data_IF_599617303152
#
_entry.id   IF_599617303152
#
_cell.length_a   1.000
_cell.length_b   1.000
_cell.length_c   1.000
_cell.angle_alpha   90.00
_cell.angle_beta   90.00
_cell.angle_gamma   90.00
#
_symmetry.space_group_name_H-M   'P 1'
#
loop_
_entity.id
_entity.type
_entity.pdbx_description
1 polymer ?
2 polymer ?
3 polymer ?
4 water ?
#
loop_
_entity_poly.entity_id
_entity_poly.type
_entity_poly.pdbx_seq_one_letter_code
_entity_poly.pdbx_strand_id
2 'polydeoxyribonucleotide' '(DC)(DT)(DA)(DC)(DC)(DG)(DG)(DA)(DT)(DT)(DG)(DC)' ?
3 'polydeoxyribonucleotide' '(DG)(DC)(DA)(DA)(DT)(DC)(5CM)(DG)(DG)(DT)(DA)(DG)' ?
#
# COMPACT_ATOMS: atom_id res chain seq x y z
N UNK A 1 -11.58 10.60 -21.00
CA UNK A 1 -11.21 9.15 -21.19
C UNK A 1 -9.80 8.81 -20.60
N UNK A 2 -8.74 9.38 -21.21
CA UNK A 2 -7.33 9.16 -20.84
C UNK A 2 -7.00 7.80 -20.22
N UNK A 3 -6.38 7.83 -19.03
CA UNK A 3 -5.99 6.62 -18.31
C UNK A 3 -7.09 6.05 -17.42
N UNK A 4 -8.29 6.61 -17.47
CA UNK A 4 -9.39 6.12 -16.62
C UNK A 4 -9.70 4.66 -16.94
N UNK A 5 -9.56 4.29 -18.22
CA UNK A 5 -10.00 2.98 -18.75
C UNK A 5 -8.97 2.08 -19.42
N UNK A 6 -7.68 2.36 -19.25
CA UNK A 6 -6.66 1.55 -19.94
C UNK A 6 -6.32 0.25 -19.14
N UNK A 7 -6.00 -0.83 -19.88
CA UNK A 7 -5.44 -2.06 -19.31
C UNK A 7 -3.93 -1.97 -19.38
N UNK A 8 -3.23 -3.04 -19.01
CA UNK A 8 -1.75 -2.98 -19.01
C UNK A 8 -1.24 -3.22 -20.43
N UNK A 9 -0.09 -2.64 -20.73
CA UNK A 9 0.58 -2.93 -22.00
C UNK A 9 1.46 -4.15 -21.79
N UNK A 10 1.60 -4.55 -20.51
CA UNK A 10 2.64 -5.47 -20.13
C UNK A 10 2.41 -6.01 -18.75
N UNK A 11 3.01 -7.16 -18.50
CA UNK A 11 2.93 -7.83 -17.21
C UNK A 11 4.30 -8.30 -16.71
N UNK A 12 4.61 -7.89 -15.49
CA UNK A 12 5.78 -8.38 -14.80
C UNK A 12 5.59 -9.87 -14.58
N UNK A 13 6.52 -10.63 -15.15
CA UNK A 13 6.54 -12.07 -15.05
C UNK A 13 7.81 -12.55 -14.37
N UNK A 14 8.81 -11.69 -14.31
CA UNK A 14 10.03 -12.03 -13.66
C UNK A 14 9.83 -12.62 -12.26
N UNK A 15 8.77 -12.22 -11.56
CA UNK A 15 8.25 -12.98 -10.41
C UNK A 15 6.73 -13.12 -10.53
N UNK A 16 6.14 -14.13 -9.83
CA UNK A 16 4.72 -14.36 -9.94
C UNK A 16 3.94 -13.43 -9.07
N UNK A 17 2.62 -13.53 -9.21
CA UNK A 17 1.70 -12.59 -8.57
C UNK A 17 1.78 -12.66 -7.05
N UNK A 18 2.20 -13.79 -6.51
CA UNK A 18 2.23 -13.97 -5.06
C UNK A 18 3.62 -13.82 -4.45
N UNK A 19 4.40 -12.88 -4.99
CA UNK A 19 5.71 -12.59 -4.49
C UNK A 19 5.62 -11.63 -3.31
N UNK A 20 6.11 -12.09 -2.16
CA UNK A 20 6.44 -11.24 -1.05
C UNK A 20 7.83 -10.68 -1.27
N UNK A 21 7.98 -9.40 -0.96
CA UNK A 21 9.25 -8.73 -0.96
C UNK A 21 9.42 -7.89 -2.19
N UNK A 22 10.58 -7.27 -2.31
CA UNK A 22 10.91 -6.49 -3.48
C UNK A 22 10.85 -7.26 -4.76
N UNK A 23 10.56 -6.51 -5.82
CA UNK A 23 10.61 -6.96 -7.20
C UNK A 23 12.03 -6.64 -7.72
N UNK A 24 12.79 -7.68 -8.03
CA UNK A 24 14.16 -7.49 -8.56
C UNK A 24 14.27 -6.38 -9.61
N UNK A 25 15.33 -5.56 -9.49
CA UNK A 25 15.55 -4.42 -10.43
C UNK A 25 14.47 -3.33 -10.41
N UNK A 26 13.77 -3.21 -9.28
CA UNK A 26 12.87 -2.13 -9.09
C UNK A 26 13.31 -1.48 -7.78
N UNK A 27 14.18 -0.46 -7.86
CA UNK A 27 14.69 0.09 -6.63
C UNK A 27 13.69 1.04 -5.99
N UNK A 28 13.81 1.19 -4.67
CA UNK A 28 13.14 2.23 -3.90
C UNK A 28 13.41 3.64 -4.46
N UNK A 29 12.39 4.48 -4.60
CA UNK A 29 12.56 5.73 -5.34
C UNK A 29 11.92 5.74 -6.73
N UNK A 30 11.77 4.56 -7.33
CA UNK A 30 11.14 4.48 -8.64
C UNK A 30 9.80 5.25 -8.61
N UNK A 31 9.52 5.99 -9.67
CA UNK A 31 8.36 6.85 -9.74
C UNK A 31 7.54 6.48 -10.94
N UNK A 32 6.21 6.56 -10.82
CA UNK A 32 5.32 6.34 -11.96
C UNK A 32 4.16 7.27 -11.95
N UNK A 33 3.76 7.75 -13.13
CA UNK A 33 2.66 8.73 -13.17
C UNK A 33 1.31 8.12 -12.82
N UNK A 34 1.05 6.92 -13.32
CA UNK A 34 -0.26 6.32 -13.24
C UNK A 34 -0.15 4.96 -12.59
N UNK A 35 -1.26 4.52 -12.00
CA UNK A 35 -1.37 3.23 -11.34
C UNK A 35 -1.18 2.04 -12.25
N UNK A 36 -1.71 2.11 -13.46
CA UNK A 36 -1.49 0.99 -14.36
C UNK A 36 0.00 0.71 -14.51
N UNK A 37 0.82 1.77 -14.55
CA UNK A 37 2.26 1.57 -14.71
C UNK A 37 2.86 0.83 -13.51
N UNK A 38 2.33 1.13 -12.33
CA UNK A 38 2.88 0.53 -11.12
C UNK A 38 2.56 -0.93 -11.14
N UNK A 39 1.41 -1.28 -11.68
CA UNK A 39 1.01 -2.68 -11.79
C UNK A 39 1.93 -3.38 -12.74
N UNK A 40 2.07 -2.85 -13.95
CA UNK A 40 3.00 -3.41 -14.93
C UNK A 40 4.31 -3.78 -14.29
N UNK A 41 4.80 -2.99 -13.33
CA UNK A 41 6.16 -3.24 -12.78
C UNK A 41 6.20 -4.49 -11.94
N UNK A 42 5.02 -4.87 -11.44
CA UNK A 42 4.87 -5.94 -10.49
C UNK A 42 4.85 -5.39 -9.06
N UNK A 43 5.05 -4.08 -8.88
CA UNK A 43 5.20 -3.58 -7.49
C UNK A 43 3.85 -3.54 -6.80
N UNK A 44 2.84 -3.15 -7.55
CA UNK A 44 1.50 -3.18 -6.99
C UNK A 44 0.50 -3.41 -8.07
N UNK A 45 0.16 -4.69 -8.23
CA UNK A 45 -0.57 -5.20 -9.41
C UNK A 45 -2.01 -4.73 -9.60
N UNK A 46 -2.77 -4.56 -8.52
CA UNK A 46 -4.10 -4.05 -8.71
C UNK A 46 -4.09 -2.62 -9.16
N UNK A 47 -4.51 -2.47 -10.40
CA UNK A 47 -5.04 -1.28 -11.01
C UNK A 47 -5.52 -0.19 -10.03
N UNK A 48 -6.46 -0.55 -9.16
CA UNK A 48 -7.30 0.41 -8.42
C UNK A 48 -7.19 0.31 -6.91
N UNK A 49 -7.27 -0.90 -6.39
CA UNK A 49 -7.40 -1.19 -4.97
C UNK A 49 -6.17 -0.87 -4.15
N UNK A 50 -6.41 -0.58 -2.88
CA UNK A 50 -5.36 -0.20 -1.96
C UNK A 50 -4.38 -1.28 -1.61
N UNK A 51 -4.85 -2.52 -1.55
CA UNK A 51 -4.04 -3.63 -1.06
C UNK A 51 -4.05 -4.75 -2.06
N UNK A 52 -2.90 -5.34 -2.30
CA UNK A 52 -2.86 -6.58 -3.04
C UNK A 52 -2.56 -7.66 -2.05
N UNK A 53 -3.47 -8.64 -1.98
CA UNK A 53 -3.21 -9.83 -1.19
C UNK A 53 -4.15 -10.97 -1.49
N UNK A 54 -3.85 -12.12 -0.90
CA UNK A 54 -4.71 -13.30 -0.85
C UNK A 54 -5.02 -13.70 0.60
N UNK A 55 -6.31 -13.89 0.89
CA UNK A 55 -6.79 -14.01 2.26
C UNK A 55 -6.35 -15.29 2.94
N UNK A 56 -5.67 -16.18 2.24
CA UNK A 56 -5.10 -17.34 2.91
C UNK A 56 -3.57 -17.40 2.92
N UNK A 57 -2.91 -16.25 2.73
CA UNK A 57 -1.46 -16.21 2.43
C UNK A 57 -0.89 -14.90 2.95
N UNK A 58 -1.39 -13.77 2.45
CA UNK A 58 -0.91 -12.52 2.97
C UNK A 58 -1.11 -11.41 1.99
N UNK A 59 -0.69 -10.22 2.38
CA UNK A 59 -0.70 -9.07 1.50
C UNK A 59 0.69 -8.81 0.97
N UNK A 60 0.77 -8.60 -0.35
CA UNK A 60 2.03 -8.46 -1.07
C UNK A 60 2.40 -7.00 -1.11
N UNK A 61 1.41 -6.13 -1.36
CA UNK A 61 1.66 -4.71 -1.49
C UNK A 61 0.46 -3.87 -1.12
N UNK A 62 0.71 -2.59 -0.94
CA UNK A 62 -0.36 -1.67 -0.75
C UNK A 62 0.00 -0.24 -1.12
N UNK A 63 -1.04 0.63 -1.16
CA UNK A 63 -0.88 2.05 -1.59
C UNK A 63 -1.51 3.05 -0.68
N UNK A 64 -0.80 4.14 -0.41
CA UNK A 64 -1.37 5.27 0.35
C UNK A 64 -1.77 6.34 -0.60
N UNK A 65 -3.08 6.50 -0.84
CA UNK A 65 -3.61 7.46 -1.81
C UNK A 65 -4.59 8.44 -1.21
N UNK A 66 -4.67 8.45 0.12
CA UNK A 66 -5.63 9.31 0.83
C UNK A 66 -7.08 9.07 0.47
N UNK A 67 -7.44 7.88 0.01
CA UNK A 67 -8.87 7.60 -0.21
C UNK A 67 -9.69 7.41 1.08
N UNK A 68 -9.04 6.97 2.16
CA UNK A 68 -9.71 6.59 3.42
C UNK A 68 -9.30 7.57 4.50
N UNK A 69 -10.25 8.34 4.97
CA UNK A 69 -9.90 9.30 5.96
C UNK A 69 -9.24 8.77 7.22
N UNK A 70 -9.32 7.49 7.52
CA UNK A 70 -8.70 7.02 8.77
C UNK A 70 -7.20 6.66 8.64
N UNK A 71 -6.69 6.72 7.42
CA UNK A 71 -5.26 6.55 7.22
C UNK A 71 -4.56 7.67 7.97
N UNK A 72 -3.47 7.34 8.63
CA UNK A 72 -2.57 8.35 9.21
C UNK A 72 -1.19 7.93 8.82
N UNK A 73 -0.42 8.87 8.29
CA UNK A 73 0.87 8.51 7.64
C UNK A 73 2.05 9.14 8.36
N UNK A 74 3.00 8.37 8.88
CA UNK A 74 4.15 8.96 9.59
C UNK A 74 5.54 8.73 8.97
N UNK A 75 5.56 8.40 7.69
CA UNK A 75 6.78 8.18 6.98
C UNK A 75 7.32 6.81 7.29
N UNK A 76 8.07 6.74 8.39
CA UNK A 76 8.77 5.51 8.74
C UNK A 76 7.80 4.47 9.23
N UNK A 77 6.61 4.90 9.60
CA UNK A 77 5.55 3.99 9.90
C UNK A 77 4.27 4.75 9.61
N UNK A 78 3.18 3.99 9.64
CA UNK A 78 1.90 4.52 9.38
C UNK A 78 0.78 3.55 9.71
N UNK A 79 -0.42 4.11 9.76
CA UNK A 79 -1.60 3.40 10.16
C UNK A 79 -2.50 3.44 8.98
N UNK A 80 -2.74 2.27 8.43
CA UNK A 80 -3.49 2.09 7.22
C UNK A 80 -4.87 1.61 7.61
N UNK A 81 -5.83 1.77 6.72
CA UNK A 81 -7.17 1.33 6.98
C UNK A 81 -7.49 0.17 6.07
N UNK A 82 -8.32 -0.74 6.54
CA UNK A 82 -8.78 -1.84 5.68
C UNK A 82 -9.71 -1.29 4.61
N UNK A 83 -9.98 -2.07 3.56
CA UNK A 83 -10.96 -1.64 2.58
C UNK A 83 -12.31 -2.10 2.97
N UNK A 84 -13.31 -1.60 2.25
CA UNK A 84 -14.67 -2.04 2.45
C UNK A 84 -15.37 -1.15 3.43
N UNK A 85 -16.53 -1.59 3.90
CA UNK A 85 -17.38 -0.77 4.75
C UNK A 85 -18.04 0.33 3.95
N UNK A 86 -18.02 0.17 2.63
CA UNK A 86 -18.61 1.13 1.69
C UNK A 86 -19.72 0.52 0.84
N UNK A 87 -20.70 1.33 0.46
CA UNK A 87 -21.65 0.89 -0.52
C UNK A 87 -21.24 1.39 -1.92
N UNK A 88 -20.80 0.50 -2.79
CA UNK A 88 -20.36 0.91 -4.14
C UNK A 88 -21.37 0.56 -5.24
N UNK A 89 -22.60 0.24 -4.87
CA UNK A 89 -23.59 -0.06 -5.89
C UNK A 89 -23.63 1.19 -6.78
N UNK A 90 -23.99 0.97 -8.04
CA UNK A 90 -23.82 1.96 -9.09
C UNK A 90 -22.46 1.87 -9.76
N UNK A 91 -21.83 0.69 -9.65
CA UNK A 91 -20.60 0.44 -10.37
C UNK A 91 -19.62 1.54 -10.02
N UNK A 92 -19.58 1.82 -8.71
CA UNK A 92 -18.59 2.77 -8.15
C UNK A 92 -17.27 2.09 -7.77
N UNK A 93 -16.24 2.89 -7.54
CA UNK A 93 -14.97 2.38 -7.02
C UNK A 93 -14.60 2.88 -5.64
N UNK A 94 -15.08 4.07 -5.27
CA UNK A 94 -14.88 4.61 -3.95
C UNK A 94 -16.17 5.22 -3.51
N UNK A 95 -16.42 5.23 -2.19
CA UNK A 95 -17.52 5.96 -1.49
C UNK A 95 -17.03 6.27 -0.06
N UNK A 96 -17.86 6.96 0.71
CA UNK A 96 -17.62 7.13 2.13
C UNK A 96 -18.08 5.88 2.89
N UNK A 97 -17.61 5.76 4.12
CA UNK A 97 -18.02 4.64 4.92
C UNK A 97 -19.54 4.70 5.15
N UNK A 98 -20.22 3.59 4.85
CA UNK A 98 -21.61 3.41 5.21
C UNK A 98 -21.93 2.15 6.07
N UNK A 99 -20.93 1.28 6.34
CA UNK A 99 -21.14 0.10 7.21
C UNK A 99 -19.84 -0.45 7.82
N UNK A 100 -19.92 -1.24 8.87
CA UNK A 100 -18.70 -1.71 9.53
C UNK A 100 -17.80 -2.56 8.66
N UNK A 101 -16.49 -2.32 8.68
CA UNK A 101 -15.50 -3.19 7.97
C UNK A 101 -15.36 -4.58 8.62
N UNK A 102 -14.88 -5.55 7.84
CA UNK A 102 -14.82 -6.95 8.26
C UNK A 102 -13.44 -7.54 8.10
N UNK A 103 -13.05 -8.49 8.96
CA UNK A 103 -11.73 -9.10 8.86
C UNK A 103 -11.78 -10.15 7.74
N UNK A 104 -11.91 -9.67 6.50
CA UNK A 104 -12.00 -10.59 5.38
C UNK A 104 -11.30 -10.04 4.15
N UNK A 105 -11.20 -10.90 3.17
CA UNK A 105 -10.50 -10.59 1.94
C UNK A 105 -9.12 -9.98 2.18
N UNK A 106 -8.82 -8.85 1.55
CA UNK A 106 -7.51 -8.18 1.75
C UNK A 106 -7.21 -7.77 3.18
N UNK A 107 -8.26 -7.42 3.91
CA UNK A 107 -8.12 -7.05 5.31
C UNK A 107 -7.64 -8.24 6.07
N UNK A 108 -8.15 -9.42 5.71
CA UNK A 108 -7.64 -10.64 6.33
C UNK A 108 -6.25 -10.91 5.85
N UNK A 109 -6.01 -10.70 4.58
CA UNK A 109 -4.71 -10.95 3.99
C UNK A 109 -3.67 -10.23 4.74
N UNK A 110 -3.88 -8.92 4.86
CA UNK A 110 -2.92 -8.04 5.48
C UNK A 110 -2.73 -8.38 6.92
N UNK A 111 -3.79 -8.83 7.60
CA UNK A 111 -3.63 -9.30 8.97
C UNK A 111 -2.64 -10.49 9.08
N UNK A 112 -2.63 -11.35 8.07
CA UNK A 112 -1.75 -12.50 8.09
C UNK A 112 -0.29 -12.09 7.95
N UNK A 113 0.02 -10.91 7.43
CA UNK A 113 1.45 -10.53 7.38
C UNK A 113 2.10 -10.37 8.74
N UNK A 114 1.26 -10.20 9.78
CA UNK A 114 1.71 -9.95 11.15
C UNK A 114 2.15 -11.20 11.92
N UNK A 115 3.38 -11.17 12.45
CA UNK A 115 3.98 -12.32 13.15
C UNK A 115 3.29 -12.65 14.47
N UNK A 116 2.07 -13.13 14.34
CA UNK A 116 1.27 -13.56 15.44
C UNK A 116 0.04 -14.17 14.78
N UNK A 117 -0.55 -15.18 15.40
CA UNK A 117 -1.72 -15.86 14.78
C UNK A 117 -2.92 -14.97 14.55
N UNK A 118 -3.58 -15.17 13.42
CA UNK A 118 -4.77 -14.41 13.06
C UNK A 118 -5.74 -14.40 14.25
N UNK A 119 -6.26 -13.22 14.58
CA UNK A 119 -7.17 -13.06 15.69
C UNK A 119 -8.31 -12.17 15.24
N UNK A 120 -9.54 -12.63 15.36
CA UNK A 120 -10.68 -11.82 14.93
C UNK A 120 -10.78 -10.49 15.71
N UNK A 121 -10.04 -10.38 16.82
CA UNK A 121 -9.99 -9.16 17.64
C UNK A 121 -8.77 -8.28 17.45
N UNK A 122 -7.84 -8.67 16.58
CA UNK A 122 -6.63 -7.92 16.35
C UNK A 122 -5.54 -8.52 17.19
N UNK A 123 -4.30 -8.09 16.95
CA UNK A 123 -3.13 -8.65 17.61
C UNK A 123 -1.92 -7.74 17.40
N UNK A 124 -0.87 -7.94 18.21
CA UNK A 124 0.49 -7.47 17.89
C UNK A 124 1.47 -8.62 17.84
N UNK A 125 2.51 -8.44 17.05
CA UNK A 125 3.67 -9.30 17.04
C UNK A 125 4.73 -8.62 17.88
N UNK A 126 5.32 -9.34 18.84
CA UNK A 126 6.51 -8.79 19.56
C UNK A 126 7.70 -8.77 18.61
N UNK A 127 7.96 -9.88 17.91
CA UNK A 127 9.04 -9.85 16.93
C UNK A 127 8.52 -9.54 15.49
N UNK A 128 8.04 -8.31 15.34
CA UNK A 128 7.43 -7.82 14.12
C UNK A 128 8.34 -7.88 12.90
N UNK A 129 9.64 -7.70 13.08
CA UNK A 129 10.57 -7.85 11.96
C UNK A 129 10.43 -9.23 11.33
N UNK A 130 10.06 -10.25 12.10
CA UNK A 130 9.90 -11.57 11.52
C UNK A 130 8.60 -11.76 10.75
N UNK A 131 7.76 -10.74 10.62
CA UNK A 131 6.55 -10.81 9.78
C UNK A 131 6.83 -10.83 8.29
N UNK A 132 5.81 -11.15 7.48
CA UNK A 132 5.92 -11.21 6.00
C UNK A 132 5.87 -9.81 5.47
N UNK A 133 6.75 -9.46 4.54
CA UNK A 133 6.85 -8.11 4.05
C UNK A 133 5.75 -7.58 3.12
N UNK A 134 5.66 -6.25 3.12
CA UNK A 134 4.72 -5.52 2.30
C UNK A 134 5.31 -4.32 1.54
N UNK A 135 5.30 -4.44 0.20
CA UNK A 135 5.71 -3.36 -0.65
C UNK A 135 4.82 -2.12 -0.49
N UNK A 136 5.41 -1.00 -0.11
CA UNK A 136 4.60 0.17 0.07
C UNK A 136 4.85 1.17 -1.00
N UNK A 137 3.75 1.58 -1.61
CA UNK A 137 3.72 2.68 -2.56
C UNK A 137 2.96 3.87 -2.06
N UNK A 138 3.45 5.06 -2.33
CA UNK A 138 2.73 6.26 -1.94
C UNK A 138 2.39 7.05 -3.15
N UNK A 139 1.15 7.53 -3.21
CA UNK A 139 0.64 8.32 -4.33
C UNK A 139 0.37 9.78 -3.93
N UNK A 140 0.39 10.70 -4.90
CA UNK A 140 0.35 12.13 -4.61
C UNK A 140 -0.91 12.67 -3.85
N UNK A 141 -1.97 11.89 -3.77
CA UNK A 141 -3.20 12.32 -3.09
C UNK A 141 -3.22 12.14 -1.55
N UNK A 142 -2.17 11.52 -1.01
CA UNK A 142 -1.95 11.53 0.43
C UNK A 142 -1.40 12.87 0.86
N UNK A 143 -1.08 13.74 -0.11
CA UNK A 143 -0.40 14.99 0.15
C UNK A 143 -1.22 15.98 0.93
N UNK A 144 -2.53 15.83 0.86
CA UNK A 144 -3.45 16.75 1.54
C UNK A 144 -3.27 16.68 3.05
N UNK A 145 -2.89 15.50 3.52
CA UNK A 145 -2.67 15.28 4.94
C UNK A 145 -1.30 14.84 5.28
N UNK A 146 -0.61 14.18 4.36
CA UNK A 146 0.75 13.72 4.59
C UNK A 146 1.79 14.51 3.85
N UNK A 147 2.80 14.90 4.61
CA UNK A 147 3.98 15.58 4.14
C UNK A 147 4.95 14.67 3.52
N UNK A 148 4.64 13.38 3.52
CA UNK A 148 5.54 12.38 2.93
C UNK A 148 5.06 12.07 1.54
N UNK A 149 3.78 12.32 1.25
CA UNK A 149 3.27 12.15 -0.09
C UNK A 149 4.14 12.89 -1.12
N UNK A 150 4.44 12.25 -2.27
CA UNK A 150 5.13 12.87 -3.41
C UNK A 150 4.24 13.90 -4.09
N UNK A 151 4.86 14.89 -4.73
CA UNK A 151 4.12 15.97 -5.38
C UNK A 151 3.34 15.43 -6.54
N UNK A 152 3.87 14.47 -7.28
CA UNK A 152 3.08 13.81 -8.31
C UNK A 152 3.27 12.27 -8.41
N UNK A 153 2.21 11.63 -8.87
CA UNK A 153 2.27 10.25 -9.20
C UNK A 153 2.48 9.37 -8.00
N UNK A 154 3.11 8.24 -8.28
CA UNK A 154 3.30 7.13 -7.38
C UNK A 154 4.77 6.87 -7.15
N UNK A 155 5.12 6.57 -5.91
CA UNK A 155 6.50 6.33 -5.59
C UNK A 155 6.65 5.10 -4.69
N UNK A 156 7.68 4.31 -4.95
CA UNK A 156 7.90 3.09 -4.20
C UNK A 156 8.85 3.33 -3.07
N UNK A 157 8.36 3.06 -1.85
CA UNK A 157 9.02 3.49 -0.63
C UNK A 157 9.66 2.36 0.13
N UNK A 158 9.59 1.15 -0.40
CA UNK A 158 10.24 0.00 0.21
C UNK A 158 9.31 -0.83 1.07
N UNK A 159 9.92 -1.73 1.79
CA UNK A 159 9.24 -2.71 2.60
C UNK A 159 8.88 -2.23 3.97
N UNK A 160 7.67 -2.56 4.36
CA UNK A 160 7.22 -2.34 5.71
C UNK A 160 6.62 -3.64 6.20
N UNK A 161 6.34 -3.70 7.50
CA UNK A 161 5.81 -4.88 8.15
C UNK A 161 4.72 -4.54 9.18
N UNK A 162 3.74 -5.40 9.33
CA UNK A 162 2.56 -5.14 10.14
C UNK A 162 2.93 -5.39 11.58
N UNK A 163 3.12 -4.29 12.31
CA UNK A 163 3.41 -4.41 13.71
C UNK A 163 2.19 -4.98 14.44
N UNK A 164 1.01 -4.42 14.13
CA UNK A 164 -0.24 -4.82 14.81
C UNK A 164 -1.50 -4.31 14.08
N UNK A 165 -2.63 -4.92 14.38
CA UNK A 165 -3.86 -4.63 13.67
C UNK A 165 -4.99 -4.77 14.66
N UNK A 166 -5.96 -3.89 14.54
CA UNK A 166 -7.06 -3.91 15.45
C UNK A 166 -8.20 -3.20 14.83
N UNK A 167 -9.42 -3.54 15.27
CA UNK A 167 -10.63 -2.93 14.81
C UNK A 167 -11.12 -1.88 15.77
N UNK A 168 -11.84 -0.93 15.22
CA UNK A 168 -12.03 0.31 15.88
C UNK A 168 -12.98 1.16 15.05
N UNK A 169 -13.58 2.12 15.69
CA UNK A 169 -14.54 2.94 15.07
C UNK A 169 -13.85 4.14 14.48
N UNK A 170 -14.00 4.35 13.18
CA UNK A 170 -13.28 5.42 12.49
C UNK A 170 -13.95 6.78 12.60
N UNK A 171 -13.39 7.80 11.94
CA UNK A 171 -13.96 9.16 11.96
C UNK A 171 -15.42 9.28 11.61
N UNK A 172 -15.88 8.33 10.81
CA UNK A 172 -17.28 8.22 10.45
C UNK A 172 -18.11 7.48 11.40
N UNK A 173 -17.48 6.92 12.42
CA UNK A 173 -18.22 6.19 13.39
C UNK A 173 -18.64 4.81 12.94
N UNK A 174 -18.26 4.35 11.74
CA UNK A 174 -18.41 2.92 11.49
C UNK A 174 -17.15 2.23 11.92
N UNK A 175 -17.26 0.93 12.16
CA UNK A 175 -16.10 0.14 12.48
C UNK A 175 -15.21 0.10 11.27
N UNK A 176 -13.92 0.33 11.52
CA UNK A 176 -12.86 0.07 10.52
C UNK A 176 -11.73 -0.84 11.04
N UNK A 177 -11.10 -1.56 10.13
CA UNK A 177 -9.88 -2.26 10.52
C UNK A 177 -8.65 -1.38 10.28
N UNK A 178 -7.86 -1.23 11.33
CA UNK A 178 -6.65 -0.44 11.27
C UNK A 178 -5.40 -1.31 11.36
N UNK A 179 -4.37 -0.92 10.62
CA UNK A 179 -3.10 -1.66 10.63
C UNK A 179 -1.93 -0.77 10.82
N UNK A 180 -1.12 -1.06 11.83
CA UNK A 180 0.11 -0.32 12.08
C UNK A 180 1.23 -0.95 11.33
N UNK A 181 1.74 -0.23 10.36
CA UNK A 181 2.87 -0.71 9.58
C UNK A 181 4.10 0.06 9.86
N UNK A 182 5.23 -0.62 9.81
CA UNK A 182 6.50 -0.01 10.15
C UNK A 182 7.64 -0.41 9.21
N UNK A 183 8.46 0.56 8.88
CA UNK A 183 9.44 0.30 7.84
C UNK A 183 10.61 -0.60 8.22
N UNK A 184 10.95 -1.52 7.30
CA UNK A 184 12.15 -2.36 7.44
C UNK A 184 12.78 -2.58 6.06
N UNK A 185 13.65 -1.69 5.62
CA UNK A 185 14.12 -1.73 4.25
C UNK A 185 15.63 -1.38 4.15
N UNK A 186 16.28 -1.88 3.09
CA UNK A 186 17.72 -1.74 2.96
C UNK A 186 18.17 -0.40 2.35
N UNK A 187 17.23 0.38 1.88
CA UNK A 187 17.57 1.63 1.23
C UNK A 187 16.86 2.80 1.94
N UNK A 188 17.38 4.02 1.79
CA UNK A 188 16.78 5.10 2.50
C UNK A 188 15.40 5.45 1.98
N UNK A 189 14.70 6.25 2.78
CA UNK A 189 13.36 6.72 2.52
C UNK A 189 13.47 7.83 1.51
N UNK A 190 12.76 7.67 0.37
CA UNK A 190 12.84 8.57 -0.75
C UNK A 190 12.66 10.01 -0.48
N UNK A 191 11.94 10.33 0.59
CA UNK A 191 11.70 11.73 0.94
C UNK A 191 12.86 12.37 1.71
N UNK A 192 13.83 11.59 2.19
CA UNK A 192 14.85 12.19 3.01
C UNK A 192 15.95 12.71 2.12
N UNK A 193 16.83 13.53 2.70
CA UNK A 193 17.91 14.06 1.93
C UNK A 193 18.68 12.90 1.33
N UNK A 194 19.04 12.00 2.21
CA UNK A 194 19.83 10.85 1.83
C UNK A 194 19.10 10.06 0.75
N UNK A 195 17.79 9.94 0.96
CA UNK A 195 16.91 9.24 0.02
C UNK A 195 16.85 9.95 -1.30
N UNK A 196 16.72 11.28 -1.24
CA UNK A 196 16.72 12.13 -2.40
C UNK A 196 18.04 12.05 -3.16
N UNK A 197 19.18 11.95 -2.45
CA UNK A 197 20.51 12.00 -3.11
C UNK A 197 20.74 10.70 -3.83
N UNK A 198 20.15 9.69 -3.26
CA UNK A 198 20.15 8.38 -3.84
C UNK A 198 19.32 8.34 -5.14
N UNK A 199 18.11 8.85 -5.13
CA UNK A 199 17.36 8.94 -6.38
C UNK A 199 18.28 9.56 -7.45
N UNK A 200 18.84 10.70 -7.13
CA UNK A 200 19.72 11.30 -8.07
C UNK A 200 20.87 10.40 -8.44
N UNK A 201 21.47 9.71 -7.48
CA UNK A 201 22.62 8.88 -7.87
C UNK A 201 22.19 7.75 -8.78
N UNK A 202 20.96 7.30 -8.63
CA UNK A 202 20.39 6.33 -9.55
C UNK A 202 19.82 6.91 -10.81
N UNK A 203 19.62 8.21 -10.87
CA UNK A 203 19.06 8.83 -12.06
C UNK A 203 17.63 8.41 -12.33
N UNK A 204 16.83 8.32 -11.27
CA UNK A 204 15.43 7.95 -11.38
C UNK A 204 14.62 9.18 -11.79
N UNK A 205 13.69 9.02 -12.72
CA UNK A 205 12.73 10.08 -12.96
C UNK A 205 11.32 9.54 -13.10
N UNK A 206 10.38 10.46 -13.15
CA UNK A 206 9.00 10.14 -13.43
C UNK A 206 8.89 9.33 -14.73
N UNK A 207 8.26 8.19 -14.60
CA UNK A 207 7.99 7.36 -15.74
C UNK A 207 6.58 7.70 -16.17
N UNK A 208 6.42 8.04 -17.44
CA UNK A 208 5.11 8.28 -18.03
C UNK A 208 4.78 7.14 -19.03
N UNK A 209 3.48 6.90 -19.30
CA UNK A 209 3.13 5.83 -20.26
C UNK A 209 3.73 6.12 -21.63
N UNK A 210 4.09 5.07 -22.35
CA UNK A 210 4.71 5.21 -23.67
C UNK A 210 3.70 5.77 -24.68
#
# INVERSE_FOLDING_TARGET
SGMACVGRTTECTIVPANHFGPIPGVPVGTMWRFRVQVSESGVHRPHVAGIHGRSNDGAYSLVLAGGYEDDVDNGNYFTYTGSGGRDLSGNKRTAGQSSDQKLTNNNRALALNCHSPINEKGAEAEDWRQGKPVRVVRNMKGGKHSKYAPAEGNRYDGIYKVVKYWPERGKSGFLVWRYLLRRDDTEPEPWTREGKDRTRQLGLTMQYPE
#
